data_IF_405198381331
#
_entry.id   IF_405198381331
#
_cell.length_a   1.000
_cell.length_b   1.000
_cell.length_c   1.000
_cell.angle_alpha   90.00
_cell.angle_beta   90.00
_cell.angle_gamma   90.00
#
_symmetry.space_group_name_H-M   'P 1'
#
loop_
_entity.id
_entity.type
_entity.pdbx_description
1 polymer ?
#
# COMPACT_ATOMS: atom_id res chain seq x y z
N UNK A 1 -20.46 27.09 -19.70
CA UNK A 1 -18.97 27.42 -20.39
C UNK A 1 -18.41 26.71 -18.98
N UNK A 2 -17.63 25.95 -18.65
CA UNK A 2 -17.17 25.92 -17.08
C UNK A 2 -16.19 26.83 -16.60
N UNK A 3 -16.33 27.42 -15.89
CA UNK A 3 -16.00 28.77 -14.83
C UNK A 3 -15.29 28.46 -13.19
N UNK A 4 -14.72 28.67 -12.69
CA UNK A 4 -14.68 28.87 -11.16
C UNK A 4 -16.52 28.32 -10.19
N UNK A 5 -17.34 29.17 -10.33
CA UNK A 5 -18.28 29.00 -9.72
C UNK A 5 -18.82 27.59 -10.17
N UNK A 6 -18.88 26.96 -11.13
CA UNK A 6 -19.54 26.05 -11.59
C UNK A 6 -18.49 24.88 -10.81
N UNK A 7 -17.38 25.30 -11.15
CA UNK A 7 -16.08 23.84 -10.01
C UNK A 7 -16.21 24.26 -8.90
N UNK A 8 -16.64 25.12 -7.78
CA UNK A 8 -17.12 25.28 -6.93
C UNK A 8 -17.86 24.61 -6.31
N UNK A 9 -19.12 24.76 -7.01
CA UNK A 9 -20.72 23.88 -6.53
C UNK A 9 -20.19 22.68 -6.71
N UNK A 10 -19.36 21.78 -7.84
CA UNK A 10 -19.12 20.57 -7.71
C UNK A 10 -18.12 20.03 -6.77
N UNK A 11 -17.36 21.23 -6.01
CA UNK A 11 -16.19 20.68 -5.05
C UNK A 11 -17.25 20.13 -4.05
N UNK A 12 -18.07 21.56 -3.82
CA UNK A 12 -18.62 20.96 -2.48
C UNK A 12 -19.72 20.39 -2.22
N UNK A 13 -20.65 20.23 -3.80
CA UNK A 13 -21.78 18.74 -3.52
C UNK A 13 -20.37 17.47 -3.26
N UNK A 14 -19.16 16.66 -3.77
CA UNK A 14 -18.56 16.44 -3.59
C UNK A 14 -17.79 16.29 -2.24
N UNK A 15 -17.64 17.37 -1.57
CA UNK A 15 -17.24 17.43 -0.55
C UNK A 15 -18.60 16.57 0.44
N UNK A 16 -19.88 16.92 0.40
CA UNK A 16 -20.74 16.12 0.93
C UNK A 16 -21.21 14.73 0.90
N UNK A 17 -20.72 14.01 -0.37
CA UNK A 17 -21.18 13.07 -0.39
C UNK A 17 -19.66 12.17 -0.87
N UNK A 18 -18.66 12.47 -0.79
CA UNK A 18 -17.34 11.94 -1.01
C UNK A 18 -16.75 11.73 0.02
N UNK A 19 -16.15 11.03 0.85
CA UNK A 19 -14.44 10.81 1.34
C UNK A 19 -13.52 11.14 0.98
N UNK A 20 -13.17 11.07 -0.42
CA UNK A 20 -12.13 11.16 -1.55
C UNK A 20 -12.49 12.20 -1.89
N UNK A 21 -13.20 13.22 -1.70
CA UNK A 21 -13.78 14.36 -2.96
C UNK A 21 -12.27 14.99 -3.64
N UNK A 22 -11.42 15.33 -2.13
CA UNK A 22 -9.98 15.69 -2.97
C UNK A 22 -9.38 15.00 -3.94
N UNK A 23 -9.18 14.04 -3.93
CA UNK A 23 -8.86 12.89 -5.20
C UNK A 23 -9.62 12.80 -6.44
N UNK A 24 -10.69 13.63 -6.47
CA UNK A 24 -11.70 13.40 -7.63
C UNK A 24 -11.27 14.81 -8.22
N UNK A 25 -11.63 15.88 -7.07
CA UNK A 25 -10.98 17.03 -7.60
C UNK A 25 -9.72 17.01 -8.31
N UNK A 26 -8.54 16.51 -7.54
CA UNK A 26 -7.50 16.78 -8.39
C UNK A 26 -7.69 15.83 -10.02
N UNK A 27 -8.47 15.05 -10.03
CA UNK A 27 -8.32 14.56 -11.37
C UNK A 27 -8.86 15.01 -12.10
N UNK A 28 -10.54 15.87 -11.72
CA UNK A 28 -10.91 16.90 -12.75
C UNK A 28 -10.22 18.22 -13.34
N UNK A 29 -9.06 18.42 -11.88
CA UNK A 29 -8.31 19.66 -12.51
C UNK A 29 -6.88 19.02 -13.54
N UNK A 30 -6.60 18.02 -13.44
CA UNK A 30 -5.70 17.19 -14.36
C UNK A 30 -6.24 17.11 -15.64
N UNK A 31 -7.20 17.17 -15.99
CA UNK A 31 -8.25 17.35 -17.34
C UNK A 31 -8.13 17.95 -17.76
N UNK A 32 -8.46 19.65 -17.56
CA UNK A 32 -8.38 21.03 -17.65
C UNK A 32 -6.87 20.95 -17.55
N UNK A 33 -5.90 20.67 -17.06
CA UNK A 33 -4.49 21.33 -16.99
C UNK A 33 -4.22 20.64 -18.84
N UNK A 34 -4.19 19.84 -18.76
CA UNK A 34 -4.30 18.76 -20.23
C UNK A 34 -4.71 19.47 -21.46
N UNK A 35 -6.07 20.09 -20.82
CA UNK A 35 -6.75 21.16 -22.00
C UNK A 35 -6.12 22.51 -22.13
N UNK A 36 -5.10 23.10 -21.52
CA UNK A 36 -4.20 23.93 -21.51
C UNK A 36 -3.29 24.16 -22.35
N UNK A 37 -2.62 22.17 -21.86
CA UNK A 37 -1.52 22.12 -22.57
C UNK A 37 -1.67 21.80 -24.41
N UNK A 38 -3.03 21.99 -24.42
CA UNK A 38 -3.19 21.59 -25.96
C UNK A 38 -3.86 23.10 -26.34
N UNK A 39 -4.22 24.20 -25.75
CA UNK A 39 -4.15 25.63 -25.97
C UNK A 39 -6.03 25.46 -25.83
N UNK A 40 -6.91 24.68 -25.78
CA UNK A 40 -7.88 24.84 -25.80
C UNK A 40 -8.81 25.96 -24.56
N UNK A 41 -8.20 25.72 -23.58
CA UNK A 41 -8.38 26.86 -22.47
C UNK A 41 -6.97 27.70 -22.17
N UNK A 42 -6.95 28.73 -21.76
CA UNK A 42 -6.26 29.38 -21.06
C UNK A 42 -5.63 29.37 -19.42
N UNK A 43 -6.74 29.17 -18.62
CA UNK A 43 -6.89 28.43 -17.21
C UNK A 43 -7.29 27.59 -16.69
N UNK A 44 -6.81 27.19 -15.77
CA UNK A 44 -7.54 26.10 -14.93
C UNK A 44 -8.90 26.49 -13.86
N UNK A 45 -9.93 26.44 -14.15
CA UNK A 45 -10.93 27.02 -12.94
C UNK A 45 -10.43 26.18 -11.22
N UNK A 46 -10.25 24.95 -11.76
CA UNK A 46 -10.12 23.98 -9.96
C UNK A 46 -9.19 24.99 -9.45
N UNK A 47 -7.99 25.61 -9.86
CA UNK A 47 -6.85 26.19 -8.84
C UNK A 47 -7.12 27.17 -8.56
N UNK A 48 -8.84 27.81 -8.64
CA UNK A 48 -8.89 29.15 -8.10
C UNK A 48 -10.02 28.38 -7.15
N UNK A 49 -11.21 26.83 -6.62
CA UNK A 49 -11.89 26.94 -5.90
C UNK A 49 -11.54 27.01 -4.04
N UNK A 50 -12.08 27.32 -3.75
CA UNK A 50 -11.81 27.35 -2.26
C UNK A 50 -11.91 25.82 -1.74
N UNK A 51 -11.59 25.04 -0.79
CA UNK A 51 -11.39 23.95 -0.54
C UNK A 51 -11.99 23.52 0.85
N UNK A 52 -13.46 23.02 0.86
CA UNK A 52 -14.40 22.72 2.14
C UNK A 52 -13.43 22.27 3.34
N UNK A 53 -13.18 23.02 4.43
CA UNK A 53 -12.45 22.75 5.25
C UNK A 53 -13.38 21.17 5.73
N UNK A 54 -12.63 20.18 5.40
CA UNK A 54 -12.95 18.77 5.96
C UNK A 54 -13.67 19.11 7.71
N UNK A 55 -14.85 19.85 7.97
CA UNK A 55 -15.50 19.62 9.43
C UNK A 55 -15.01 18.13 9.97
N UNK A 56 -14.31 17.93 10.78
CA UNK A 56 -13.86 16.31 11.51
C UNK A 56 -15.67 16.55 11.82
N UNK A 57 -16.32 15.62 10.96
CA UNK A 57 -17.27 15.17 12.12
C UNK A 57 -17.54 14.57 12.75
N UNK A 58 -17.37 15.85 14.27
CA UNK A 58 -17.22 14.81 15.68
C UNK A 58 -18.58 13.69 15.25
N UNK A 59 -18.79 12.55 14.93
CA UNK A 59 -19.05 11.48 15.67
C UNK A 59 -18.76 11.25 16.80
N UNK A 60 -19.49 11.66 17.46
CA UNK A 60 -19.85 11.35 19.21
C UNK A 60 -20.16 9.67 18.73
N UNK A 61 -19.60 8.49 18.15
CA UNK A 61 -19.18 7.31 18.49
C UNK A 61 -18.34 7.33 19.55
N UNK A 62 -18.45 6.87 20.44
CA UNK A 62 -18.15 6.27 21.91
C UNK A 62 -17.31 4.65 21.52
N UNK A 63 -17.81 4.33 19.70
CA UNK A 63 -16.48 3.11 19.61
C UNK A 63 -15.32 3.20 19.35
N UNK A 64 -14.88 2.63 20.53
CA UNK A 64 -13.14 3.02 20.60
C UNK A 64 -13.19 2.40 19.02
N UNK A 65 -12.10 3.65 18.56
CA UNK A 65 -11.25 3.39 17.25
C UNK A 65 -10.55 2.08 17.26
N UNK A 66 -10.95 0.87 16.25
CA UNK A 66 -10.31 -0.24 16.66
C UNK A 66 -9.21 0.26 15.51
N UNK A 67 -7.86 -0.02 16.27
CA UNK A 67 -6.77 0.14 15.78
C UNK A 67 -7.02 -0.46 14.46
N UNK A 68 -6.08 -0.06 13.60
CA UNK A 68 -6.05 -1.23 12.26
C UNK A 68 -4.57 -1.59 12.32
N UNK A 69 -4.16 -2.26 13.25
CA UNK A 69 -2.85 -2.68 13.49
C UNK A 69 -2.95 -3.36 14.70
N UNK A 70 -2.21 -4.37 14.64
CA UNK A 70 -1.75 -5.79 15.52
C UNK A 70 -0.91 -4.52 17.06
N UNK A 71 -0.82 -4.81 17.97
CA UNK A 71 -0.05 -4.63 19.31
C UNK A 71 0.80 -5.89 19.46
N UNK A 72 2.10 -5.39 20.10
CA UNK A 72 2.97 -7.18 20.40
C UNK A 72 2.11 -8.22 20.40
N UNK A 73 1.32 -8.30 21.92
CA UNK A 73 0.51 -9.14 22.11
C UNK A 73 -0.36 -9.89 21.12
N UNK A 74 -0.78 -9.04 20.77
CA UNK A 74 -1.96 -9.48 19.24
C UNK A 74 -1.21 -10.30 17.80
N UNK A 75 0.03 -9.42 17.87
CA UNK A 75 0.93 -10.04 16.90
C UNK A 75 2.02 -11.56 17.34
N UNK A 76 2.16 -11.47 18.30
CA UNK A 76 2.54 -13.10 19.12
C UNK A 76 1.40 -14.14 18.59
N UNK A 77 0.17 -13.88 19.09
CA UNK A 77 -0.91 -14.52 19.13
C UNK A 77 -1.65 -14.93 17.80
N UNK A 78 -1.64 -14.14 17.16
CA UNK A 78 -1.80 -14.12 15.29
C UNK A 78 -0.72 -14.84 14.51
N UNK A 79 0.39 -14.93 15.29
CA UNK A 79 1.73 -15.44 14.56
C UNK A 79 1.52 -17.64 15.04
N UNK A 80 1.06 -17.72 16.26
CA UNK A 80 0.84 -18.49 17.36
C UNK A 80 -0.56 -19.42 16.57
N UNK A 81 -1.11 -18.69 15.81
CA UNK A 81 -2.20 -19.82 15.37
C UNK A 81 -1.45 -20.68 14.00
N UNK A 82 -0.75 -20.05 12.99
CA UNK A 82 -0.70 -20.33 12.39
C UNK A 82 0.62 -22.02 12.69
N UNK A 83 1.13 -21.34 13.53
CA UNK A 83 1.65 -22.49 14.11
C UNK A 83 1.57 -23.45 14.52
N UNK A 84 0.16 -23.52 15.36
CA UNK A 84 -0.60 -24.41 15.63
C UNK A 84 -1.19 -25.42 14.99
N UNK A 85 -1.58 -24.63 13.45
CA UNK A 85 -2.51 -25.08 12.24
C UNK A 85 -1.18 -26.02 11.26
N UNK A 86 0.08 -25.99 11.90
CA UNK A 86 0.86 -26.27 10.65
C UNK A 86 1.06 -26.27 9.30
N UNK A 87 0.63 -25.04 9.39
CA UNK A 87 0.49 -23.96 7.97
C UNK A 87 2.15 -22.83 7.98
N UNK A 88 2.99 -23.58 7.59
CA UNK A 88 4.20 -23.65 7.73
C UNK A 88 4.29 -22.29 6.68
N UNK A 89 3.60 -22.40 5.28
CA UNK A 89 3.84 -21.40 4.30
C UNK A 89 3.16 -20.06 4.78
N UNK A 90 1.53 -20.07 5.28
CA UNK A 90 1.50 -18.49 6.02
C UNK A 90 2.28 -17.72 7.24
N UNK A 91 2.74 -19.15 8.26
CA UNK A 91 3.44 -18.71 9.23
C UNK A 91 4.72 -18.09 8.45
N UNK A 92 5.75 -18.58 7.75
CA UNK A 92 6.91 -18.10 7.19
C UNK A 92 5.98 -16.89 6.33
N UNK A 93 5.30 -16.55 5.56
CA UNK A 93 5.03 -15.48 4.82
C UNK A 93 4.16 -14.23 6.13
N UNK A 94 4.03 -14.62 6.81
CA UNK A 94 3.38 -13.90 7.71
C UNK A 94 4.33 -13.11 8.83
N UNK A 95 5.10 -13.85 9.53
CA UNK A 95 6.56 -13.64 10.01
C UNK A 95 7.40 -12.89 9.37
N UNK A 96 7.95 -13.32 7.55
CA UNK A 96 8.24 -12.20 7.17
C UNK A 96 7.92 -11.08 7.17
N UNK A 97 6.56 -10.67 6.83
CA UNK A 97 5.96 -9.37 6.64
C UNK A 97 6.09 -8.76 8.16
N UNK A 98 5.72 -9.25 8.96
CA UNK A 98 6.02 -8.61 10.59
C UNK A 98 6.93 -7.93 10.74
N UNK A 99 8.05 -8.30 10.70
CA UNK A 99 9.74 -8.49 10.79
C UNK A 99 10.58 -8.09 10.16
N UNK A 100 10.06 -7.93 8.62
CA UNK A 100 11.32 -6.92 7.52
C UNK A 100 10.14 -5.68 7.39
N UNK A 101 9.70 -5.31 7.80
CA UNK A 101 8.70 -3.78 6.95
C UNK A 101 8.16 -3.77 5.48
N UNK A 102 8.38 -5.25 4.45
CA UNK A 102 8.02 -5.17 3.36
C UNK A 102 6.84 -4.99 3.04
N UNK A 103 6.71 -4.76 1.57
CA UNK A 103 5.49 -4.44 1.14
C UNK A 103 4.92 -5.90 0.53
N UNK A 104 3.80 -6.50 0.67
CA UNK A 104 3.12 -7.61 0.43
C UNK A 104 3.88 -7.93 -0.84
N UNK A 105 3.93 -7.25 -1.82
CA UNK A 105 4.12 -7.45 -3.05
C UNK A 105 5.78 -7.89 -3.46
N UNK A 106 6.05 -6.69 -2.87
CA UNK A 106 8.08 -7.36 -2.49
C UNK A 106 8.01 -8.70 -1.63
N UNK A 107 6.99 -9.22 -0.75
CA UNK A 107 7.70 -10.27 -0.82
C UNK A 107 6.60 -11.88 -1.05
N UNK A 108 6.02 -11.30 -1.70
CA UNK A 108 5.83 -12.32 -2.77
C UNK A 108 6.41 -12.59 -3.98
N UNK A 109 7.69 -11.18 -4.71
CA UNK A 109 7.97 -11.49 -5.52
C UNK A 109 10.10 -12.13 -5.19
N UNK A 110 9.61 -12.52 -3.83
CA UNK A 110 11.03 -13.21 -3.59
C UNK A 110 11.38 -14.77 -3.82
N UNK A 111 12.65 -14.60 -4.54
CA UNK A 111 13.39 -15.76 -4.68
C UNK A 111 14.31 -16.29 -4.29
N UNK A 112 14.82 -17.29 -3.58
CA UNK A 112 15.74 -17.60 -3.09
C UNK A 112 17.35 -17.13 -3.41
N UNK A 113 17.43 -16.71 -4.35
CA UNK A 113 18.58 -15.95 -4.96
C UNK A 113 18.82 -14.52 -4.03
N UNK A 114 17.55 -14.12 -3.59
CA UNK A 114 17.69 -12.55 -2.94
C UNK A 114 17.72 -12.91 -1.38
N UNK A 115 17.82 -13.78 -1.20
CA UNK A 115 17.89 -14.42 0.25
C UNK A 115 19.72 -14.52 0.28
N UNK A 116 20.44 -14.06 1.56
CA UNK A 116 22.14 -14.42 1.73
C UNK A 116 21.69 -14.68 3.62
N UNK A 117 21.67 -16.71 3.11
CA UNK A 117 22.01 -16.86 4.65
C UNK A 117 23.08 -16.87 5.40
N UNK A 118 24.12 -16.46 5.35
CA UNK A 118 25.67 -15.85 6.18
C UNK A 118 25.21 -14.86 6.21
N UNK A 119 25.07 -13.56 6.19
CA UNK A 119 24.94 -12.42 6.23
C UNK A 119 23.52 -12.34 7.58
N UNK A 120 22.55 -12.88 7.12
CA UNK A 120 21.15 -13.10 7.46
C UNK A 120 20.81 -11.64 6.63
N UNK A 121 20.90 -11.57 5.50
CA UNK A 121 19.92 -10.08 4.61
C UNK A 121 19.45 -11.13 3.38
N UNK A 122 18.33 -10.01 3.20
CA UNK A 122 17.26 -10.51 1.99
C UNK A 122 17.11 -8.82 1.35
N UNK A 123 17.67 -9.23 0.01
CA UNK A 123 17.57 -8.39 -1.21
C UNK A 123 16.14 -8.05 -1.68
N UNK A 124 15.66 -6.85 -1.91
CA UNK A 124 14.37 -5.91 -2.18
C UNK A 124 14.39 -5.33 -3.19
N UNK A 125 14.36 -5.93 -4.75
CA UNK A 125 14.45 -5.49 -5.45
C UNK A 125 13.58 -5.55 -6.73
N UNK A 126 12.43 -6.05 -6.09
CA UNK A 126 11.28 -6.32 -7.43
C UNK A 126 9.97 -6.74 -6.60
N UNK A 127 8.96 -6.29 -6.95
CA UNK A 127 7.64 -6.70 -6.75
C UNK A 127 6.45 -6.90 -7.72
N UNK A 128 5.67 -8.38 -6.72
CA UNK A 128 4.64 -8.37 -7.64
C UNK A 128 3.43 -7.51 -7.59
N UNK A 129 3.12 -7.19 -8.98
CA UNK A 129 1.80 -6.47 -9.28
C UNK A 129 1.14 -7.19 -10.08
N UNK A 130 -0.49 -6.41 -9.96
CA UNK A 130 -1.15 -7.61 -10.94
C UNK A 130 -1.64 -6.18 -11.92
N UNK A 131 -1.46 -6.44 -13.88
CA UNK A 131 -1.83 -6.26 -14.41
C UNK A 131 -3.35 -6.01 -14.59
N UNK A 132 -3.48 -5.47 -16.18
CA UNK A 132 -4.77 -5.56 -16.75
C UNK A 132 -4.68 -7.42 -17.06
N UNK A 133 -6.22 -7.53 -17.05
CA UNK A 133 -6.95 -8.92 -17.23
C UNK A 133 -6.29 -9.82 -15.97
N UNK A 134 -6.03 -9.14 -14.61
CA UNK A 134 -5.81 -9.79 -13.41
C UNK A 134 -4.65 -10.25 -13.68
N UNK A 135 -3.57 -10.52 -14.60
CA UNK A 135 -2.22 -11.21 -14.76
C UNK A 135 -1.11 -10.45 -14.03
N UNK A 136 -0.65 -11.34 -13.27
CA UNK A 136 0.70 -11.07 -12.27
C UNK A 136 1.67 -11.01 -13.30
N UNK A 137 2.70 -9.94 -12.68
CA UNK A 137 4.16 -10.06 -13.32
C UNK A 137 5.06 -9.25 -12.54
N UNK A 138 5.67 -9.62 -12.42
CA UNK A 138 6.95 -9.29 -11.26
C UNK A 138 7.44 -7.75 -12.04
N UNK A 139 7.68 -6.64 -11.27
CA UNK A 139 8.35 -5.30 -12.00
C UNK A 139 9.50 -4.94 -10.73
N UNK A 140 9.81 -3.77 -10.97
CA UNK A 140 11.21 -2.82 -10.07
C UNK A 140 10.23 -2.92 -8.91
N UNK A 141 10.94 -2.24 -7.90
CA UNK A 141 10.19 -1.67 -6.53
C UNK A 141 9.46 -0.08 -7.10
N UNK A 142 8.40 -0.09 -5.76
CA UNK A 142 7.49 1.07 -5.99
C UNK A 142 8.60 2.45 -6.26
N UNK A 143 9.72 2.54 -5.65
CA UNK A 143 11.05 3.74 -5.93
C UNK A 143 12.10 3.74 -6.90
N UNK A 144 11.74 2.45 -7.71
CA UNK A 144 13.30 1.97 -8.44
C UNK A 144 14.45 1.45 -7.49
N UNK A 145 14.52 1.64 -6.40
CA UNK A 145 15.33 1.83 -5.34
C UNK A 145 15.52 0.41 -4.92
N UNK A 146 16.68 -1.13 -5.03
CA UNK A 146 16.93 -1.46 -4.34
C UNK A 146 17.05 -1.06 -3.05
N UNK A 147 16.71 -2.59 -2.03
CA UNK A 147 17.80 -2.07 -0.61
C UNK A 147 17.75 -3.66 -0.30
N UNK A 148 18.60 -3.88 0.55
CA UNK A 148 19.07 -4.81 1.58
C UNK A 148 18.67 -4.62 3.47
N UNK A 149 17.68 -5.42 3.89
CA UNK A 149 17.36 -5.73 5.23
C UNK A 149 18.26 -6.75 6.09
N UNK A 150 18.33 -6.43 6.97
CA UNK A 150 19.16 -7.68 8.10
C UNK A 150 17.77 -8.36 8.92
N UNK A 151 17.65 -9.22 8.93
CA UNK A 151 16.78 -10.27 9.52
C UNK A 151 17.42 -11.01 11.11
N UNK A 152 16.43 -11.06 12.00
CA UNK A 152 16.82 -11.85 12.90
C UNK A 152 17.30 -13.51 12.56
N UNK A 153 17.56 -14.10 13.93
CA UNK A 153 18.10 -15.22 13.39
C UNK A 153 16.74 -16.55 13.27
N UNK A 154 15.92 -16.33 13.83
CA UNK A 154 15.00 -17.08 14.19
C UNK A 154 14.25 -17.18 12.89
N UNK A 155 13.98 -15.82 12.24
CA UNK A 155 13.11 -15.87 10.80
C UNK A 155 13.73 -16.24 9.75
N UNK A 156 15.30 -15.91 9.71
CA UNK A 156 16.25 -16.57 9.06
C UNK A 156 16.15 -18.52 8.80
N UNK A 157 16.15 -19.23 10.41
CA UNK A 157 16.24 -20.22 10.38
C UNK A 157 14.56 -20.67 9.47
N UNK A 158 13.48 -19.89 9.30
CA UNK A 158 12.11 -20.23 9.56
C UNK A 158 12.28 -20.53 7.95
N UNK A 159 13.36 -19.84 7.35
CA UNK A 159 13.13 -19.58 6.24
C UNK A 159 13.73 -20.78 5.20
N UNK A 160 15.04 -20.99 6.20
CA UNK A 160 15.72 -21.89 5.90
C UNK A 160 14.79 -23.56 6.00
N UNK A 161 13.89 -23.36 7.00
CA UNK A 161 12.83 -24.67 6.61
C UNK A 161 12.22 -24.76 5.95
N UNK A 162 11.70 -23.59 5.40
CA UNK A 162 10.19 -23.71 3.94
C UNK A 162 11.29 -23.40 3.05
N UNK A 163 12.00 -23.57 2.71
CA UNK A 163 13.26 -23.87 1.34
C UNK A 163 13.15 -25.29 1.37
N UNK A 164 13.75 -25.94 2.60
CA UNK A 164 14.10 -27.40 2.64
C UNK A 164 12.27 -28.02 2.45
N UNK A 165 11.36 -27.91 2.65
CA UNK A 165 10.07 -28.45 2.52
C UNK A 165 9.18 -28.05 0.57
N UNK A 166 10.08 -26.67 0.75
CA UNK A 166 9.56 -26.47 -0.76
C UNK A 166 10.34 -27.33 -2.21
N UNK A 167 11.50 -27.89 -1.66
CA UNK A 167 12.37 -28.58 -2.43
C UNK A 167 11.77 -30.67 -2.51
N UNK A 168 11.30 -31.04 -1.19
CA UNK A 168 10.66 -32.36 -1.17
C UNK A 168 9.42 -32.22 -2.19
#
# INVERSE_FOLDING_TARGET
KINIDVCQKHVDEWSDKLKNFRTVKSYAAKVLDFAIKRGYIQTNPFNHVDMPVALKKKQASTEEKKENFYNREELIQFLNCFEKESNVKAYTLFRLLAFSGMRKGEALALTWKDIDFKENKIRINKALSRGKDNQLYVKSTKTGIARSIKMDEHTMAILKQWRIKQKA
#
